data_IF_339862300479
#
_entry.id   IF_339862300479
#
_cell.length_a   1.000
_cell.length_b   1.000
_cell.length_c   1.000
_cell.angle_alpha   90.00
_cell.angle_beta   90.00
_cell.angle_gamma   90.00
#
_symmetry.space_group_name_H-M   'P 1'
#
loop_
_entity.id
_entity.type
_entity.pdbx_description
1 polymer ?
#
# COMPACT_ATOMS: atom_id res chain seq x y z
N UNK A 1 0.10 -0.24 -43.02
CA UNK A 1 -1.42 -1.10 -42.82
C UNK A 1 -1.60 -0.83 -41.67
N UNK A 2 -3.11 -0.32 -41.22
CA UNK A 2 -3.68 0.13 -40.57
C UNK A 2 -4.01 -0.94 -38.85
N UNK A 3 -3.29 -0.71 -37.88
CA UNK A 3 -3.97 -1.79 -37.11
C UNK A 3 -5.20 -1.56 -36.93
N UNK A 4 -5.66 -2.84 -36.78
CA UNK A 4 -7.06 -3.09 -35.91
C UNK A 4 -7.62 -2.33 -34.75
N UNK A 5 -8.57 -1.90 -34.27
CA UNK A 5 -9.10 -1.91 -33.06
C UNK A 5 -8.71 -2.81 -31.86
N UNK A 6 -9.08 -4.26 -32.14
CA UNK A 6 -8.60 -4.93 -31.26
C UNK A 6 -6.71 -5.28 -31.20
N UNK A 7 -6.59 -5.04 -31.98
CA UNK A 7 -5.28 -5.01 -32.05
C UNK A 7 -3.89 -3.61 -31.00
N UNK A 8 -4.79 -2.91 -31.59
CA UNK A 8 -4.65 -1.76 -30.65
C UNK A 8 -4.50 -1.83 -29.09
N UNK A 9 -5.62 -2.40 -28.57
CA UNK A 9 -6.17 -2.86 -27.63
C UNK A 9 -4.92 -4.11 -26.83
N UNK A 10 -4.61 -4.92 -27.46
CA UNK A 10 -4.09 -6.35 -27.06
C UNK A 10 -2.17 -5.75 -26.94
N UNK A 11 -2.07 -4.75 -28.19
CA UNK A 11 -0.84 -4.24 -28.03
C UNK A 11 -0.53 -2.96 -26.65
N UNK A 12 -1.96 -2.41 -26.41
CA UNK A 12 -1.85 -1.36 -25.00
C UNK A 12 -2.07 -2.06 -23.71
N UNK A 13 -2.59 -3.22 -23.34
CA UNK A 13 -2.47 -4.06 -22.63
C UNK A 13 -0.67 -4.99 -22.28
N UNK A 14 -0.29 -5.73 -23.45
CA UNK A 14 1.20 -5.76 -23.61
C UNK A 14 2.24 -5.15 -22.68
N UNK A 15 1.70 -3.62 -23.26
CA UNK A 15 2.85 -2.91 -22.75
C UNK A 15 2.42 -2.14 -21.32
N UNK A 16 1.30 -1.95 -20.73
CA UNK A 16 0.87 -1.85 -19.65
C UNK A 16 1.55 -2.64 -18.74
N UNK A 17 1.65 -4.07 -19.11
CA UNK A 17 1.68 -5.74 -18.49
C UNK A 17 3.39 -5.25 -18.28
N UNK A 18 3.92 -5.32 -19.32
CA UNK A 18 5.69 -5.27 -19.80
C UNK A 18 5.98 -4.23 -18.37
N UNK A 19 5.26 -3.01 -18.91
CA UNK A 19 5.77 -1.83 -18.21
C UNK A 19 5.54 -1.95 -16.32
N UNK A 20 4.61 -2.05 -15.85
CA UNK A 20 4.01 -2.78 -14.71
C UNK A 20 5.18 -3.36 -14.04
N UNK A 21 5.85 -4.72 -14.86
CA UNK A 21 7.06 -5.34 -14.20
C UNK A 21 7.94 -4.94 -14.39
N UNK A 22 8.33 -3.88 -15.60
CA UNK A 22 9.82 -3.22 -15.77
C UNK A 22 10.32 -2.45 -14.78
N UNK A 23 9.31 -1.87 -14.47
CA UNK A 23 9.13 -0.33 -13.41
C UNK A 23 9.41 -0.94 -11.92
N UNK A 24 8.92 -1.85 -11.69
CA UNK A 24 9.03 -3.34 -10.28
C UNK A 24 10.86 -3.37 -10.00
N UNK A 25 11.06 -3.73 -11.04
CA UNK A 25 12.59 -4.16 -11.52
C UNK A 25 13.48 -2.92 -11.56
N UNK A 26 13.22 -1.90 -12.11
CA UNK A 26 14.34 -0.86 -12.48
C UNK A 26 13.61 0.67 -11.61
N UNK A 27 12.55 0.90 -10.90
CA UNK A 27 11.51 1.75 -10.86
C UNK A 27 11.42 3.41 -12.05
N UNK A 28 10.62 3.83 -11.68
CA UNK A 28 10.00 4.78 -12.61
C UNK A 28 11.18 5.53 -13.86
N UNK A 29 12.13 5.83 -13.03
CA UNK A 29 13.41 6.63 -13.37
C UNK A 29 14.46 6.27 -14.25
N UNK A 30 14.74 4.69 -13.73
CA UNK A 30 15.46 3.66 -14.30
C UNK A 30 15.37 3.07 -15.09
N UNK A 31 14.32 3.25 -15.89
CA UNK A 31 13.81 2.78 -17.52
C UNK A 31 13.40 3.79 -18.39
N UNK A 32 13.97 3.56 -20.03
CA UNK A 32 13.57 4.59 -20.83
C UNK A 32 12.63 3.58 -21.91
N UNK A 33 11.88 4.36 -22.40
CA UNK A 33 10.58 4.05 -23.38
C UNK A 33 11.39 3.00 -24.04
N UNK A 34 12.28 3.66 -24.63
CA UNK A 34 12.53 2.66 -25.93
C UNK A 34 12.72 1.08 -25.15
N UNK A 35 13.61 1.28 -24.40
CA UNK A 35 13.54 -0.52 -23.46
C UNK A 35 12.75 -1.06 -23.14
N UNK A 36 11.32 -0.03 -22.64
CA UNK A 36 9.86 -0.59 -22.17
C UNK A 36 9.22 -1.01 -23.04
N UNK A 37 9.35 -0.46 -24.66
CA UNK A 37 8.44 -0.97 -25.62
C UNK A 37 9.01 -2.14 -26.26
N UNK A 38 10.21 -2.25 -26.15
CA UNK A 38 11.63 -3.40 -26.30
C UNK A 38 11.01 -4.31 -25.40
N UNK A 39 10.46 -4.15 -24.26
CA UNK A 39 10.22 -5.45 -23.44
C UNK A 39 8.58 -5.92 -23.34
N UNK A 40 8.16 -4.82 -24.20
CA UNK A 40 6.65 -5.71 -24.53
C UNK A 40 6.33 -5.79 -25.81
N UNK A 41 7.60 -6.08 -26.69
CA UNK A 41 8.39 -6.55 -28.31
C UNK A 41 7.33 -5.36 -29.49
N UNK A 42 7.27 -4.32 -29.10
CA UNK A 42 6.98 -3.27 -29.73
C UNK A 42 8.04 -2.62 -30.16
N UNK A 43 7.98 -1.05 -31.13
CA UNK A 43 8.73 -0.07 -31.33
C UNK A 43 8.40 1.00 -30.92
N UNK A 44 9.34 1.76 -29.77
CA UNK A 44 9.21 2.88 -29.47
C UNK A 44 8.02 3.83 -30.13
N UNK A 45 8.27 3.61 -31.52
CA UNK A 45 7.26 5.18 -32.26
C UNK A 45 5.92 4.40 -31.92
N UNK A 46 5.45 2.89 -31.34
CA UNK A 46 3.66 2.25 -31.17
C UNK A 46 3.58 3.47 -30.00
N UNK A 47 4.58 3.74 -28.75
CA UNK A 47 4.08 4.34 -27.53
C UNK A 47 3.42 5.71 -27.78
N UNK A 48 3.90 6.70 -28.54
CA UNK A 48 2.82 7.68 -28.93
C UNK A 48 1.63 7.46 -29.33
N UNK A 49 1.60 6.65 -30.19
CA UNK A 49 0.10 6.19 -30.41
C UNK A 49 -1.30 5.55 -29.51
N UNK A 50 -0.89 5.06 -28.08
CA UNK A 50 -1.43 4.54 -27.43
C UNK A 50 -1.49 5.21 -25.81
N UNK A 51 -0.27 5.55 -25.28
CA UNK A 51 -0.07 6.37 -24.41
C UNK A 51 0.05 8.25 -24.73
N UNK A 52 -0.56 8.55 -23.56
CA UNK A 52 -0.92 10.41 -24.18
C UNK A 52 0.61 10.92 -23.21
N UNK A 53 1.16 10.42 -22.51
CA UNK A 53 2.48 10.88 -21.72
C UNK A 53 3.31 9.08 -21.21
N UNK A 54 4.71 9.30 -20.39
CA UNK A 54 5.10 8.07 -19.20
C UNK A 54 4.62 8.36 -18.50
N UNK A 55 4.15 9.51 -17.63
CA UNK A 55 3.44 9.59 -16.73
C UNK A 55 1.76 8.77 -16.73
N UNK A 56 1.11 8.99 -17.68
CA UNK A 56 0.06 8.11 -18.12
C UNK A 56 0.38 6.70 -18.14
N UNK A 57 1.23 6.02 -18.81
CA UNK A 57 2.17 4.88 -18.92
C UNK A 57 2.09 4.56 -17.12
N UNK A 58 2.64 5.20 -16.69
CA UNK A 58 3.16 4.70 -15.05
C UNK A 58 1.56 4.69 -14.13
N UNK A 59 0.98 5.59 -14.53
CA UNK A 59 -0.11 5.55 -13.29
C UNK A 59 -1.11 4.08 -13.62
N UNK A 60 -1.33 4.00 -14.87
CA UNK A 60 -1.91 2.38 -15.90
C UNK A 60 -1.13 1.34 -14.94
N UNK A 61 0.48 1.12 -15.11
CA UNK A 61 1.50 0.62 -14.97
C UNK A 61 1.10 0.27 -13.76
N UNK A 62 1.05 1.18 -12.60
CA UNK A 62 0.98 1.02 -11.39
C UNK A 62 -0.48 0.92 -10.89
N UNK A 63 -1.73 0.52 -11.50
CA UNK A 63 -2.56 0.37 -11.29
C UNK A 63 -2.85 -1.29 -11.61
N UNK A 64 -2.57 -1.94 -12.74
CA UNK A 64 -1.79 -2.88 -12.64
C UNK A 64 -1.23 -4.09 -11.71
N UNK A 65 -0.33 -3.32 -11.24
CA UNK A 65 0.76 -3.55 -10.68
C UNK A 65 -0.05 -4.13 -8.95
N UNK A 66 -0.64 -3.15 -8.56
CA UNK A 66 -1.44 -3.42 -7.32
C UNK A 66 -2.66 -4.28 -7.35
N UNK A 67 -3.36 -4.14 -8.77
CA UNK A 67 -4.81 -5.32 -8.79
C UNK A 67 -4.07 -6.67 -8.97
N UNK A 68 -2.97 -7.04 -9.70
CA UNK A 68 -2.33 -8.24 -9.71
C UNK A 68 -1.71 -8.55 -8.54
N UNK A 69 -1.05 -7.78 -7.62
CA UNK A 69 -0.58 -8.37 -5.90
C UNK A 69 -2.14 -8.77 -5.10
N UNK A 70 -3.07 -7.41 -5.08
CA UNK A 70 -4.21 -7.65 -4.54
C UNK A 70 -4.77 -8.96 -5.37
N UNK A 71 -4.73 -9.70 -6.06
CA UNK A 71 -5.70 -10.68 -7.03
C UNK A 71 -4.98 -11.92 -6.09
N UNK A 72 -3.37 -11.53 -6.20
CA UNK A 72 -2.69 -12.96 -5.39
C UNK A 72 -2.70 -13.31 -4.23
N UNK A 73 -2.99 -12.22 -3.44
CA UNK A 73 -3.27 -12.11 -2.27
C UNK A 73 -5.21 -13.35 -1.78
N UNK A 74 -5.80 -12.78 -2.56
CA UNK A 74 -7.34 -13.35 -2.73
C UNK A 74 -7.49 -14.60 -3.33
N UNK A 75 -6.76 -15.09 -4.30
CA UNK A 75 -5.96 -16.38 -4.82
C UNK A 75 -5.28 -17.43 -3.82
N UNK A 76 -4.36 -16.70 -3.17
CA UNK A 76 -4.08 -17.25 -2.07
C UNK A 76 -5.16 -17.68 -0.52
N UNK A 77 -5.82 -16.72 -0.42
CA UNK A 77 -6.63 -17.03 0.50
C UNK A 77 -7.86 -18.14 0.53
N UNK A 78 -7.97 -17.70 -0.95
CA UNK A 78 -8.96 -18.79 -1.58
C UNK A 78 -8.79 -20.52 -1.38
N UNK A 79 -7.24 -20.47 -1.66
CA UNK A 79 -6.95 -22.02 -2.34
C UNK A 79 -6.17 -22.17 -0.70
N UNK A 80 -6.48 -21.32 0.33
CA UNK A 80 -6.21 -21.92 1.80
C UNK A 80 -7.04 -21.52 2.72
N UNK A 81 -8.28 -21.32 2.65
CA UNK A 81 -9.14 -20.97 3.76
C UNK A 81 -9.18 -20.94 5.00
N UNK A 82 -8.49 -22.18 5.93
CA UNK A 82 -8.44 -22.47 7.02
C UNK A 82 -7.16 -21.96 7.55
N UNK A 83 -6.27 -21.26 7.18
CA UNK A 83 -4.75 -21.39 7.16
C UNK A 83 -4.51 -19.72 6.35
N UNK A 84 -5.16 -19.00 6.16
CA UNK A 84 -5.20 -18.14 5.16
C UNK A 84 -3.87 -16.49 5.20
N UNK A 85 -4.18 -16.27 6.48
CA UNK A 85 -3.42 -15.42 6.95
C UNK A 85 -1.96 -16.16 7.14
N UNK A 86 -1.93 -17.60 7.16
CA UNK A 86 -0.27 -18.01 7.30
C UNK A 86 0.38 -18.38 5.94
N UNK A 87 -0.99 -18.56 5.30
CA UNK A 87 -0.54 -18.69 3.76
C UNK A 87 0.41 -17.36 3.04
N UNK A 88 -0.30 -16.65 3.41
CA UNK A 88 -0.32 -15.50 2.83
C UNK A 88 0.88 -14.93 3.52
N UNK A 89 1.20 -15.09 4.39
CA UNK A 89 2.65 -14.79 5.33
C UNK A 89 3.99 -15.76 4.83
N UNK A 90 3.57 -16.62 5.12
CA UNK A 90 4.41 -17.88 4.45
C UNK A 90 5.02 -17.16 2.76
N UNK A 91 4.28 -17.21 1.94
CA UNK A 91 4.27 -16.39 0.60
C UNK A 91 4.80 -14.82 0.80
N UNK A 92 4.86 -14.20 1.68
CA UNK A 92 4.98 -12.75 1.25
C UNK A 92 6.42 -12.31 2.24
N UNK A 93 6.25 -13.27 3.37
CA UNK A 93 7.98 -13.07 4.28
C UNK A 93 9.01 -14.34 3.84
N UNK A 94 8.82 -15.10 2.62
CA UNK A 94 9.47 -15.95 1.97
C UNK A 94 11.09 -15.24 1.16
N UNK A 95 11.44 -16.21 1.07
CA UNK A 95 13.34 -15.87 0.51
C UNK A 95 13.28 -15.57 -1.13
N UNK A 96 12.48 -16.43 -1.66
CA UNK A 96 11.72 -16.34 -2.86
C UNK A 96 11.24 -14.77 -3.39
N UNK A 97 10.03 -14.31 -2.62
CA UNK A 97 9.68 -13.18 -2.25
C UNK A 97 10.61 -11.90 -2.27
N UNK A 98 12.05 -12.12 -1.06
CA UNK A 98 12.52 -11.32 -0.95
C UNK A 98 13.99 -11.12 -2.54
N UNK A 99 13.77 -11.96 -3.05
CA UNK A 99 14.92 -12.32 -4.12
C UNK A 99 14.06 -11.15 -5.29
N UNK A 100 12.64 -11.60 -5.52
CA UNK A 100 11.96 -10.73 -6.69
C UNK A 100 11.91 -10.03 -6.48
N UNK A 101 12.05 -8.94 -7.67
CA UNK A 101 12.30 -7.80 -8.43
C UNK A 101 11.27 -6.96 -9.22
N UNK A 102 10.47 -8.08 -10.06
CA UNK A 102 9.76 -7.84 -11.45
C UNK A 102 8.04 -8.02 -10.79
N UNK A 103 7.54 -8.96 -10.33
CA UNK A 103 6.56 -9.90 -9.46
C UNK A 103 6.50 -9.54 -7.85
N UNK A 104 6.82 -8.93 -7.38
CA UNK A 104 6.68 -8.63 -6.03
C UNK A 104 5.73 -7.65 -5.72
N UNK A 105 5.58 -7.65 -4.54
CA UNK A 105 5.09 -6.26 -3.46
C UNK A 105 5.16 -4.93 -4.37
N UNK A 106 4.31 -4.11 -5.05
CA UNK A 106 4.68 -3.14 -5.77
C UNK A 106 4.95 -1.84 -4.75
N UNK A 107 4.23 -1.68 -3.70
CA UNK A 107 4.37 -1.35 -2.63
C UNK A 107 5.97 -0.96 -2.08
N UNK A 108 6.41 -2.27 -1.89
CA UNK A 108 7.94 -2.67 -1.72
C UNK A 108 8.89 -2.32 -2.87
N UNK A 109 8.77 -2.08 -3.99
CA UNK A 109 9.04 -2.27 -5.29
C UNK A 109 9.38 -0.26 -5.57
N UNK A 110 7.94 0.40 -5.18
CA UNK A 110 7.76 1.69 -5.95
C UNK A 110 6.94 2.44 -5.36
N UNK A 111 7.12 2.22 -3.31
CA UNK A 111 6.53 3.11 -2.67
C UNK A 111 7.17 4.77 -2.60
N UNK A 112 8.79 4.44 -2.60
CA UNK A 112 9.17 5.98 -2.74
C UNK A 112 9.32 6.40 -3.97
N UNK A 113 8.54 5.67 -5.45
CA UNK A 113 8.95 6.36 -6.08
C UNK A 113 7.68 6.78 -6.44
N UNK A 114 6.65 6.25 -6.02
CA UNK A 114 5.13 6.99 -5.88
C UNK A 114 5.17 7.68 -5.23
N UNK A 115 5.56 8.26 -3.96
CA UNK A 115 5.72 9.55 -3.25
C UNK A 115 6.30 10.75 -4.27
N UNK A 116 7.06 10.55 -5.02
CA UNK A 116 7.58 11.52 -5.56
C UNK A 116 6.60 11.75 -6.97
N UNK A 117 5.90 11.35 -7.35
CA UNK A 117 4.90 11.17 -8.83
C UNK A 117 3.66 12.05 -8.48
N UNK A 118 2.93 12.50 -9.56
CA UNK A 118 2.01 13.48 -9.57
C UNK A 118 0.95 13.07 -9.38
N UNK A 119 -0.43 13.76 -8.91
CA UNK A 119 -1.40 12.87 -8.49
C UNK A 119 -2.33 11.38 -8.93
N UNK A 120 -1.81 11.06 -10.04
CA UNK A 120 -2.82 10.17 -11.19
C UNK A 120 -2.12 8.91 -10.59
N UNK A 121 -0.45 9.50 -10.72
CA UNK A 121 -0.05 7.93 -10.16
C UNK A 121 -0.36 7.95 -8.59
N UNK A 122 0.10 8.30 -7.51
CA UNK A 122 -0.56 8.34 -5.96
C UNK A 122 -2.14 8.43 -6.08
N UNK A 123 -3.05 8.44 -6.78
CA UNK A 123 -4.21 7.98 -6.94
C UNK A 123 -4.28 6.47 -7.53
N UNK A 124 -3.94 5.71 -8.10
CA UNK A 124 -3.55 4.47 -8.57
C UNK A 124 -2.81 3.64 -7.45
N UNK A 125 -1.86 4.27 -6.68
CA UNK A 125 -1.21 3.07 -5.51
C UNK A 125 -2.60 3.50 -4.51
N UNK A 126 -3.43 4.83 -3.81
CA UNK A 126 -4.10 4.82 -2.99
C UNK A 126 -5.43 4.17 -3.16
N UNK A 127 -5.94 3.78 -4.52
CA UNK A 127 -6.83 2.99 -4.26
C UNK A 127 -6.46 1.10 -4.08
N UNK A 128 -4.94 0.89 -5.02
CA UNK A 128 -4.84 -0.59 -4.75
C UNK A 128 -4.80 -0.79 -3.38
N UNK A 129 -4.00 0.06 -2.11
CA UNK A 129 -3.91 0.54 -0.64
C UNK A 129 -4.81 0.27 -0.60
N UNK A 130 -5.78 0.32 -0.55
CA UNK A 130 -7.87 0.34 0.12
C UNK A 130 -8.03 -1.13 -0.30
N UNK A 131 -7.60 -1.38 -1.53
CA UNK A 131 -8.37 -2.86 -1.54
C UNK A 131 -7.22 -4.22 -0.72
N UNK A 132 -6.06 -3.80 -0.73
CA UNK A 132 -5.02 -4.21 -0.09
C UNK A 132 -5.67 -4.35 1.48
N UNK A 133 -6.19 -3.38 1.94
CA UNK A 133 -6.50 -3.55 3.52
C UNK A 133 -8.00 -4.10 3.58
N UNK A 134 -8.88 -3.91 2.38
CA UNK A 134 -10.12 -4.85 2.54
C UNK A 134 -9.86 -6.31 2.75
N UNK A 135 -8.86 -6.64 1.48
CA UNK A 135 -8.37 -8.14 1.80
C UNK A 135 -7.82 -8.87 3.07
N UNK A 136 -7.28 -7.84 3.76
CA UNK A 136 -6.54 -7.61 5.38
C UNK A 136 -7.43 -7.64 6.35
N UNK A 137 -8.46 -6.40 6.53
CA UNK A 137 -9.43 -6.83 7.31
C UNK A 137 -10.73 -8.47 7.27
N UNK A 138 -10.30 -9.08 5.78
CA UNK A 138 -10.73 -10.02 6.07
C UNK A 138 -10.33 -11.37 6.62
N UNK A 139 -8.91 -11.21 7.22
CA UNK A 139 -7.59 -11.76 7.32
C UNK A 139 -7.45 -11.61 9.03
N UNK A 140 -7.48 -9.89 9.41
CA UNK A 140 -7.18 -9.89 10.57
C UNK A 140 -7.95 -8.55 10.92
N UNK A 141 -9.72 -8.81 11.04
CA UNK A 141 -10.50 -7.54 11.26
C UNK A 141 -10.21 -6.97 12.44
N UNK A 142 -10.76 -5.76 12.55
CA UNK A 142 -10.51 -4.55 13.50
C UNK A 142 -11.03 -5.10 14.87
N UNK A 143 -10.38 -4.45 15.68
CA UNK A 143 -10.84 -4.63 16.67
C UNK A 143 -12.11 -3.65 17.15
N UNK A 144 -13.20 -3.86 18.23
CA UNK A 144 -13.69 -2.88 19.30
C UNK A 144 -12.74 -1.19 19.03
N UNK A 145 -13.12 -0.19 18.92
CA UNK A 145 -12.55 1.05 19.04
C UNK A 145 -11.42 1.48 18.15
N UNK A 146 -10.88 0.05 17.11
CA UNK A 146 -10.09 1.19 15.77
C UNK A 146 -10.71 1.72 14.89
N UNK A 147 -10.14 2.80 14.42
CA UNK A 147 -10.33 3.45 13.19
C UNK A 147 -10.57 2.46 12.44
N UNK A 148 -11.45 2.34 10.91
CA UNK A 148 -11.88 1.61 9.78
C UNK A 148 -10.11 1.41 9.39
N UNK A 149 -10.07 0.09 9.18
CA UNK A 149 -8.70 -1.09 8.77
C UNK A 149 -7.29 -0.35 9.61
N UNK A 150 -7.56 -0.15 10.60
CA UNK A 150 -6.76 -0.16 11.88
C UNK A 150 -5.85 -1.03 12.30
N UNK A 151 -6.11 -2.32 12.27
CA UNK A 151 -5.47 -3.79 12.38
C UNK A 151 -4.71 -3.86 11.08
N UNK A 152 -5.62 -3.96 10.07
CA UNK A 152 -4.94 -3.99 8.34
C UNK A 152 -3.67 -2.98 8.13
N UNK A 153 -3.60 -2.00 8.44
CA UNK A 153 -3.35 -0.56 8.25
C UNK A 153 -1.83 -1.46 9.20
N UNK A 154 -1.64 -1.61 10.24
CA UNK A 154 -0.37 -2.53 11.09
C UNK A 154 0.01 -3.70 10.44
N UNK A 155 -0.67 -4.28 9.73
CA UNK A 155 -0.65 -5.51 9.35
C UNK A 155 0.56 -5.34 7.79
N UNK A 156 -0.01 -4.36 7.10
CA UNK A 156 0.12 -4.23 6.12
C UNK A 156 1.39 -3.23 5.58
N UNK A 157 2.17 -2.30 6.92
CA UNK A 157 2.87 -1.41 7.35
C UNK A 157 3.79 -2.73 7.60
N UNK A 158 3.89 -3.23 8.71
CA UNK A 158 4.88 -4.56 9.15
C UNK A 158 5.21 -5.24 7.89
N UNK A 159 4.15 -6.01 7.26
CA UNK A 159 4.39 -6.70 6.02
C UNK A 159 5.46 -6.12 4.82
N UNK A 160 5.28 -4.65 4.38
CA UNK A 160 5.96 -3.49 3.88
C UNK A 160 6.94 -3.48 4.33
N UNK A 161 7.18 -2.64 5.26
CA UNK A 161 8.56 -2.04 5.99
C UNK A 161 9.47 -3.45 5.82
N UNK A 162 9.12 -4.52 6.70
CA UNK A 162 10.17 -5.16 7.06
C UNK A 162 10.57 -6.07 5.70
N UNK A 163 9.92 -6.46 4.17
CA UNK A 163 10.48 -6.37 3.31
C UNK A 163 11.15 -5.91 2.35
N UNK A 164 11.21 -4.42 3.08
CA UNK A 164 11.59 -3.58 2.40
C UNK A 164 13.37 -3.31 2.78
N UNK A 165 12.68 -3.50 4.64
CA UNK A 165 14.27 -3.36 5.21
C UNK A 165 15.36 -4.51 5.25
N UNK A 166 14.77 -6.12 4.88
CA UNK A 166 15.40 -7.06 4.32
C UNK A 166 15.78 -6.88 3.05
N UNK A 167 15.68 -6.39 2.00
CA UNK A 167 16.38 -6.44 1.04
C UNK A 167 17.91 -5.17 1.05
N UNK A 168 16.79 -4.21 2.04
CA UNK A 168 18.46 -3.32 2.18
C UNK A 168 20.00 -3.39 2.59
N UNK A 169 19.94 -4.70 3.20
CA UNK A 169 20.83 -5.50 3.59
C UNK A 169 21.56 -6.54 3.10
N UNK A 170 23.20 -6.69 3.36
CA UNK A 170 23.81 -7.63 2.90
C UNK A 170 23.70 -8.98 4.05
N UNK A 171 23.52 -8.90 5.09
CA UNK A 171 23.62 -9.61 6.26
C UNK A 171 22.29 -10.89 6.23
N UNK A 172 22.80 -11.88 5.78
CA UNK A 172 21.05 -13.07 5.60
C UNK A 172 20.59 -12.99 6.89
N UNK A 173 21.75 -13.12 8.02
CA UNK A 173 20.77 -13.44 9.44
C UNK A 173 19.75 -12.10 9.67
N UNK A 174 20.64 -11.28 9.39
CA UNK A 174 20.06 -9.77 10.04
C UNK A 174 18.46 -9.36 8.88
N UNK A 175 19.18 -9.56 7.88
CA UNK A 175 17.72 -9.75 6.73
C UNK A 175 16.87 -10.44 7.22
N UNK A 176 16.81 -11.96 7.54
CA UNK A 176 16.17 -12.76 8.17
C UNK A 176 15.66 -12.24 8.95
N UNK A 177 15.76 -11.77 10.17
CA UNK A 177 15.58 -11.45 11.18
C UNK A 177 14.39 -10.33 11.06
N UNK A 178 14.37 -9.40 10.53
CA UNK A 178 13.22 -8.29 10.08
C UNK A 178 12.02 -8.92 10.03
N UNK A 179 12.08 -9.92 8.31
CA UNK A 179 11.06 -10.75 8.37
C UNK A 179 10.39 -11.68 9.19
N UNK A 180 11.12 -12.33 10.10
CA UNK A 180 10.85 -13.38 11.37
C UNK A 180 10.36 -12.59 12.57
N UNK A 181 10.54 -11.32 12.91
CA UNK A 181 10.30 -10.55 13.73
C UNK A 181 9.02 -9.99 13.20
N UNK A 182 8.66 -9.15 12.04
CA UNK A 182 7.42 -8.78 11.28
C UNK A 182 6.34 -9.84 11.36
N UNK A 183 6.62 -11.47 11.51
CA UNK A 183 5.93 -12.31 10.72
C UNK A 183 5.50 -12.91 12.30
N UNK A 184 6.34 -12.75 13.23
CA UNK A 184 5.68 -12.98 14.95
C UNK A 184 4.86 -12.29 14.97
N UNK A 185 5.01 -10.66 15.11
CA UNK A 185 3.92 -9.60 15.55
C UNK A 185 2.78 -9.49 14.69
N UNK A 186 2.96 -10.12 13.42
CA UNK A 186 1.41 -9.94 12.83
C UNK A 186 1.09 -11.17 13.15
N UNK A 187 1.27 -12.46 13.94
CA UNK A 187 0.55 -13.42 14.17
C UNK A 187 -0.17 -12.91 15.61
N UNK A 188 0.83 -12.29 16.69
CA UNK A 188 0.33 -11.95 17.49
C UNK A 188 -1.06 -10.47 17.27
N UNK A 189 -0.90 -9.73 16.67
CA UNK A 189 -1.53 -8.97 16.12
C UNK A 189 -3.08 -9.75 15.85
N UNK A 190 -2.92 -10.86 14.90
CA UNK A 190 -4.59 -11.32 14.31
C UNK A 190 -4.50 -12.10 15.55
N UNK A 191 -3.91 -13.02 16.77
CA UNK A 191 -4.51 -13.50 17.44
C UNK A 191 -5.17 -13.18 18.76
N UNK A 192 -4.75 -11.60 19.14
CA UNK A 192 -5.33 -10.43 19.45
C UNK A 192 -7.20 -10.25 19.55
N UNK A 193 -7.56 -10.55 20.77
CA UNK A 193 -9.14 -10.85 21.09
C UNK A 193 -9.84 -9.27 20.84
N UNK A 194 -10.89 -9.26 20.22
CA UNK A 194 -11.85 -8.25 20.09
C UNK A 194 -12.25 -7.45 21.62
N UNK A 195 -11.52 -6.52 21.90
CA UNK A 195 -11.75 -6.22 23.40
C UNK A 195 -13.35 -5.70 23.50
N UNK A 196 -14.09 -6.55 23.93
CA UNK A 196 -15.54 -5.49 23.59
C UNK A 196 -15.28 -4.60 25.37
N UNK A 197 -15.71 -3.44 24.20
CA UNK A 197 -15.80 -2.07 25.25
C UNK A 197 -17.25 -2.39 26.14
N UNK A 198 -16.82 -3.47 27.18
CA UNK A 198 -17.40 -3.02 28.73
C UNK A 198 -16.87 -1.77 29.11
N UNK A 199 -18.58 -1.05 29.13
CA UNK A 199 -18.83 0.44 29.97
C UNK A 199 -17.67 1.45 29.82
N UNK A 200 -17.71 2.07 28.97
CA UNK A 200 -16.91 3.43 28.55
C UNK A 200 -18.05 4.55 28.81
N UNK A 201 -18.53 5.30 29.82
CA UNK A 201 -19.61 6.40 30.18
C UNK A 201 -18.98 7.12 28.88
N UNK A 202 -20.45 7.55 28.26
CA UNK A 202 -20.76 8.63 27.25
C UNK A 202 -19.29 9.99 27.49
N UNK A 203 -19.11 10.26 26.78
CA UNK A 203 -18.37 11.48 26.68
C UNK A 203 -19.31 12.60 26.89
N UNK A 204 -19.99 12.91 27.11
CA UNK A 204 -20.78 14.24 27.71
C UNK A 204 -20.82 14.37 28.60
N UNK A 205 -20.00 14.88 29.50
CA UNK A 205 -19.53 16.12 30.37
C UNK A 205 -18.60 16.32 30.13
N UNK A 206 -17.78 17.58 29.56
CA UNK A 206 -16.64 17.96 29.36
C UNK A 206 -16.63 19.21 29.12
N UNK A 207 -18.18 19.96 28.62
CA UNK A 207 -18.31 21.34 28.82
C UNK A 207 -19.59 21.78 29.34
N UNK A 208 -19.18 22.48 30.58
CA UNK A 208 -19.68 23.98 31.14
C UNK A 208 -19.24 23.72 32.68
N UNK A 209 -18.45 24.53 33.23
CA UNK A 209 -18.30 25.53 33.85
C UNK A 209 -16.43 26.38 33.56
N UNK A 210 -16.10 27.37 32.94
CA UNK A 210 -15.66 28.09 33.22
C UNK A 210 -15.86 29.12 34.07
N UNK A 211 -15.21 29.85 35.03
CA UNK A 211 -15.85 30.80 36.18
C UNK A 211 -16.52 32.19 35.29
N UNK A 212 -17.12 32.58 35.40
CA UNK A 212 -16.96 33.96 34.64
C UNK A 212 -16.18 35.18 35.66
N UNK A 213 -15.56 35.54 34.73
CA UNK A 213 -14.64 36.86 35.19
C UNK A 213 -15.82 38.18 35.06
N UNK A 214 -16.72 38.71 36.39
CA UNK A 214 -17.68 39.63 36.22
C UNK A 214 -16.45 40.67 37.30
N UNK A 215 -16.88 41.83 36.12
CA UNK A 215 -15.74 43.14 36.83
C UNK A 215 -16.32 44.17 37.79
N UNK A 216 -15.88 43.70 39.54
CA UNK A 216 -16.38 44.95 40.10
C UNK A 216 -15.53 46.07 39.97
N UNK A 217 -15.87 46.66 39.56
CA UNK A 217 -16.10 47.99 39.25
C UNK A 217 -16.50 48.83 40.91
N UNK A 218 -15.52 49.73 40.97
CA UNK A 218 -15.39 49.85 43.02
C UNK A 218 -14.75 51.29 42.58
N UNK A 219 -15.27 52.35 42.15
CA UNK A 219 -14.33 53.70 41.81
C UNK A 219 -15.05 54.26 43.16
N UNK A 220 -14.12 55.01 44.08
CA UNK A 220 -14.45 56.16 44.65
C UNK A 220 -13.74 57.16 45.96
N UNK A 221 -12.35 57.92 45.55
CA UNK A 221 -11.91 58.68 46.59
C UNK A 221 -10.77 58.17 47.73
N UNK A 222 -10.04 59.03 47.60
CA UNK A 222 -9.09 60.52 48.00
C UNK A 222 -7.53 60.19 48.35
N UNK A 223 -7.59 61.45 47.32
CA UNK A 223 -6.61 62.75 48.13
C UNK A 223 -5.06 62.64 48.09
N UNK A 224 -4.22 63.93 47.62
CA UNK A 224 -3.42 64.10 48.07
C UNK A 224 -1.98 63.75 47.01
#
# INVERSE_FOLDING_TARGET
>A
MRVSRAQAEENHEAVVNAASRLFREHGFDGIGLKDLMKGAGLTQGGFYKQFASKEDLIAQASRRAMETATRHWSDTIAAYPAAALEAVMAFYFSPEHRKERGDGCPLVALGGDAARQGPEVKAAFEAGLKAHLEVLDELAPSGEGEGPHGRAMTVLSLMVGAMMLSRTVNDEAFSRGFLEAAAHEVRRIAKTPRRSRRGAPPVTQAVRRAPDREQSHKGTTRRF
#
